data_IF_215130251391
#
_entry.id   IF_215130251391
#
_cell.length_a   1.000
_cell.length_b   1.000
_cell.length_c   1.000
_cell.angle_alpha   90.00
_cell.angle_beta   90.00
_cell.angle_gamma   90.00
#
_symmetry.space_group_name_H-M   'P 1'
#
loop_
_entity.id
_entity.type
_entity.pdbx_description
1 polymer ?
#
# COMPACT_ATOMS: atom_id res chain seq x y z
N UNK A 1 3.91 -16.03 10.64
CA UNK A 1 3.13 -14.79 10.41
C UNK A 1 2.56 -14.87 9.02
N UNK A 2 1.57 -15.02 8.56
CA UNK A 2 1.06 -15.46 7.16
C UNK A 2 1.27 -14.22 6.03
N UNK A 3 2.12 -15.05 5.23
CA UNK A 3 3.11 -13.80 4.03
C UNK A 3 1.94 -13.79 3.25
N UNK A 4 0.92 -12.73 3.28
CA UNK A 4 0.01 -12.36 1.97
C UNK A 4 0.47 -12.54 0.73
N UNK A 5 -0.20 -13.50 -0.10
CA UNK A 5 0.70 -13.82 -1.25
C UNK A 5 -0.19 -12.77 -2.47
N UNK A 6 -0.55 -11.69 -1.98
CA UNK A 6 -1.04 -10.80 -2.71
C UNK A 6 -0.45 -9.65 -3.00
N UNK A 7 -0.18 -9.46 -4.43
CA UNK A 7 0.97 -8.37 -5.06
C UNK A 7 0.27 -7.28 -6.19
N UNK A 8 0.01 -6.46 -5.63
CA UNK A 8 -0.56 -5.09 -6.86
C UNK A 8 0.79 -4.36 -7.97
N UNK A 9 1.99 -4.89 -7.57
CA UNK A 9 2.74 -4.49 -8.56
C UNK A 9 2.74 -4.94 -10.14
N UNK A 10 2.66 -3.40 -10.57
CA UNK A 10 2.15 -3.88 -11.73
C UNK A 10 0.39 -3.52 -12.16
N UNK A 11 -0.03 -3.73 -11.47
CA UNK A 11 -1.52 -3.71 -12.04
C UNK A 11 -2.31 -1.93 -11.94
N UNK A 12 -2.82 -2.36 -13.01
CA UNK A 12 -3.78 -0.63 -13.05
C UNK A 12 -5.24 -0.85 -12.19
N UNK A 13 -5.15 0.51 -11.76
CA UNK A 13 -6.44 0.80 -10.80
C UNK A 13 -7.70 1.54 -11.85
N UNK A 14 -8.66 0.33 -12.16
CA UNK A 14 -9.23 0.95 -13.25
C UNK A 14 -10.91 1.36 -12.61
N UNK A 15 -11.35 0.43 -11.61
CA UNK A 15 -12.41 0.01 -11.52
C UNK A 15 -12.53 -1.03 -9.71
N UNK A 16 -13.43 -0.62 -9.06
CA UNK A 16 -13.56 -1.02 -7.98
C UNK A 16 -14.04 -2.56 -7.50
N UNK A 17 -14.74 -3.19 -8.76
CA UNK A 17 -15.36 -4.47 -8.79
C UNK A 17 -13.96 -5.74 -8.81
N UNK A 18 -12.86 -5.29 -9.78
CA UNK A 18 -11.59 -6.11 -10.06
C UNK A 18 -11.05 -6.32 -8.85
N UNK A 19 -11.05 -6.19 -7.89
CA UNK A 19 -10.39 -5.77 -6.99
C UNK A 19 -11.31 -7.08 -5.77
N UNK A 20 -10.35 -8.12 -5.19
CA UNK A 20 -10.65 -8.58 -4.54
C UNK A 20 -10.63 -8.03 -2.85
N UNK A 21 -11.56 -9.04 -2.20
CA UNK A 21 -11.74 -8.83 -1.06
C UNK A 21 -10.13 -8.76 0.34
N UNK A 22 -9.67 -9.63 -0.29
CA UNK A 22 -7.80 -9.55 0.11
C UNK A 22 -6.51 -8.53 -0.02
N UNK A 23 -7.33 -8.24 -1.54
CA UNK A 23 -6.63 -7.03 -2.27
C UNK A 23 -7.06 -5.86 -1.42
N UNK A 24 -7.92 -5.59 -0.89
CA UNK A 24 -9.03 -4.15 -0.69
C UNK A 24 -7.87 -3.99 0.97
N UNK A 25 -8.18 -4.89 1.52
CA UNK A 25 -7.54 -5.33 2.86
C UNK A 25 -6.03 -5.11 3.09
N UNK A 26 -5.44 -5.30 1.87
CA UNK A 26 -4.05 -4.87 1.60
C UNK A 26 -3.79 -3.54 1.66
N UNK A 27 -4.60 -2.93 1.06
CA UNK A 27 -4.46 -1.63 0.49
C UNK A 27 -4.77 -0.69 2.01
N UNK A 28 -5.58 -0.79 2.63
CA UNK A 28 -6.41 -0.39 4.03
C UNK A 28 -5.28 -0.44 4.87
N UNK A 29 -4.40 -1.61 4.76
CA UNK A 29 -3.94 -1.82 6.45
C UNK A 29 -2.73 -1.06 5.60
N UNK A 30 -2.19 -1.27 4.02
CA UNK A 30 -0.83 -0.23 4.00
C UNK A 30 -1.34 1.76 4.30
N UNK A 31 -2.70 1.80 3.76
CA UNK A 31 -3.17 3.16 4.28
C UNK A 31 -2.93 3.88 5.81
N UNK A 32 -3.13 2.77 6.73
CA UNK A 32 -3.32 3.25 7.92
C UNK A 32 -1.83 3.48 8.36
N UNK A 33 -0.34 2.69 8.13
CA UNK A 33 0.54 2.40 8.52
C UNK A 33 1.58 3.71 7.59
N UNK A 34 0.80 4.11 6.29
CA UNK A 34 1.01 5.76 5.66
C UNK A 34 0.27 6.40 6.37
N UNK A 35 -0.34 6.21 6.88
CA UNK A 35 -1.21 7.68 8.23
C UNK A 35 0.07 8.14 9.22
N UNK A 36 0.47 6.55 9.67
CA UNK A 36 1.14 7.07 10.94
C UNK A 36 2.86 7.75 10.64
N UNK A 37 2.81 7.37 9.41
CA UNK A 37 4.46 8.09 8.25
C UNK A 37 4.25 9.42 8.14
N UNK A 38 3.07 9.40 8.30
CA UNK A 38 2.54 11.44 7.82
C UNK A 38 2.71 11.80 9.20
N UNK A 39 2.58 11.82 10.31
CA UNK A 39 2.70 12.31 11.72
C UNK A 39 4.34 12.20 12.05
N UNK A 40 4.94 11.75 11.37
CA UNK A 40 6.78 11.55 11.72
C UNK A 40 7.25 12.61 11.37
N UNK A 41 8.16 12.94 12.19
CA UNK A 41 9.16 14.12 11.72
C UNK A 41 9.96 14.25 10.06
N UNK A 42 10.04 12.48 9.81
CA UNK A 42 10.85 12.06 8.69
C UNK A 42 9.36 11.69 7.57
N UNK A 43 9.01 12.08 6.41
CA UNK A 43 7.82 11.52 5.99
C UNK A 43 8.02 10.47 5.00
N UNK A 44 9.33 11.47 4.44
CA UNK A 44 10.01 10.12 3.30
C UNK A 44 10.52 9.13 3.59
N UNK A 45 9.69 7.74 3.69
CA UNK A 45 10.67 6.78 3.73
C UNK A 45 11.49 6.19 2.95
N UNK A 46 13.04 5.78 3.13
CA UNK A 46 14.08 5.22 2.37
C UNK A 46 13.38 4.62 0.97
N UNK A 47 12.57 3.99 0.94
CA UNK A 47 12.25 2.94 0.02
C UNK A 47 11.12 3.81 -1.11
N UNK A 48 10.93 4.82 -0.79
CA UNK A 48 10.30 6.37 -1.65
C UNK A 48 11.63 7.24 -1.92
N UNK A 49 12.80 7.10 -1.51
CA UNK A 49 13.72 7.96 -1.99
C UNK A 49 14.28 7.55 -3.34
N UNK A 50 14.36 8.34 -4.11
CA UNK A 50 14.89 8.45 -5.63
C UNK A 50 13.83 8.17 -6.77
N UNK A 51 12.31 8.08 -6.14
CA UNK A 51 11.12 7.72 -7.12
C UNK A 51 10.77 9.20 -6.79
N UNK A 52 9.82 9.44 -8.45
CA UNK A 52 9.62 10.39 -8.49
C UNK A 52 8.11 10.17 -9.30
#
# INVERSE_FOLDING_TARGET
MAKSTVSLAGRDVLDMESFSVEEINLVLQTAAEMKKIMKRDIKKVPSLRGKS
#
